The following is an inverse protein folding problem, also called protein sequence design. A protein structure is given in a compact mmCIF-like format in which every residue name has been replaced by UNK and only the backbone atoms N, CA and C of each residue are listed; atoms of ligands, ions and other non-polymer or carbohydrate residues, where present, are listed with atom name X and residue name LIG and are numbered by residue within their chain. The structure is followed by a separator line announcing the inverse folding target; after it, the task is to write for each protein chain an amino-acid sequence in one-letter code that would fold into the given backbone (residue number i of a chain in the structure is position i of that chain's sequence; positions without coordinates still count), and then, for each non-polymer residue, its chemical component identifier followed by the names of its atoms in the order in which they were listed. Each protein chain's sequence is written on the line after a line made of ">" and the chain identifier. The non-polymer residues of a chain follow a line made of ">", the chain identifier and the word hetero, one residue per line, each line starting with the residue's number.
data_IF_223822966149
#
_entry.id   IF_223822966149
#
_cell.length_a   1.000
_cell.length_b   1.000
_cell.length_c   1.000
_cell.angle_alpha   90.00
_cell.angle_beta   90.00
_cell.angle_gamma   90.00
#
_symmetry.space_group_name_H-M   'P 1'
#
loop_
_entity.id
_entity.type
_entity.pdbx_description
1 polymer ?
#
# COMPACT_ATOMS: atom_id res chain seq x y z
N UNK A 1 -19.62 25.76 -11.72
CA UNK A 1 -18.52 25.87 -12.68
C UNK A 1 -17.49 24.73 -12.77
N UNK A 2 -17.35 23.75 -13.44
CA UNK A 2 -16.29 22.41 -13.26
C UNK A 2 -15.16 22.77 -13.73
N UNK A 3 -13.97 23.21 -12.85
CA UNK A 3 -12.63 23.59 -13.06
C UNK A 3 -11.76 23.08 -13.87
N UNK A 4 -12.00 21.94 -14.10
CA UNK A 4 -11.28 21.01 -15.73
C UNK A 4 -10.45 20.58 -14.59
N UNK A 5 -9.48 20.85 -13.05
CA UNK A 5 -8.47 20.45 -12.66
C UNK A 5 -8.76 18.95 -12.70
N UNK A 6 -7.78 18.02 -12.36
CA UNK A 6 -7.57 16.73 -12.04
C UNK A 6 -7.01 16.63 -10.78
N UNK A 7 -6.92 15.93 -9.64
CA UNK A 7 -6.02 15.68 -7.97
C UNK A 7 -5.75 14.20 -8.39
N UNK A 8 -4.37 13.95 -8.91
CA UNK A 8 -4.03 12.72 -8.44
C UNK A 8 -3.67 12.14 -7.13
N UNK A 9 -4.10 11.72 -6.76
CA UNK A 9 -3.81 10.88 -5.43
C UNK A 9 -3.07 9.75 -5.02
N UNK A 10 -1.86 9.95 -4.86
CA UNK A 10 -0.73 9.00 -4.80
C UNK A 10 -0.57 8.42 -3.65
N UNK A 11 -1.07 7.36 -3.11
CA UNK A 11 -0.67 7.08 -1.60
C UNK A 11 0.22 6.04 -1.69
N UNK A 12 1.54 6.01 -1.88
CA UNK A 12 2.41 5.15 -1.61
C UNK A 12 3.54 4.80 0.19
N UNK A 13 2.79 4.10 0.71
CA UNK A 13 3.46 3.77 2.00
C UNK A 13 3.18 2.30 2.28
N UNK A 14 4.07 1.76 1.79
CA UNK A 14 4.18 -0.17 1.82
C UNK A 14 4.32 0.04 3.54
N UNK A 15 3.06 -0.04 4.20
CA UNK A 15 2.85 -0.62 5.59
C UNK A 15 1.89 -1.35 6.21
N UNK A 16 2.27 -2.16 6.71
CA UNK A 16 1.19 -3.86 6.86
C UNK A 16 0.08 -3.16 6.87
N UNK A 17 -0.60 -3.36 5.99
CA UNK A 17 -2.10 -3.19 5.71
C UNK A 17 -2.60 -2.53 4.67
N UNK A 18 -1.75 -1.73 4.33
CA UNK A 18 -2.16 -0.67 2.91
C UNK A 18 -2.91 -1.06 1.99
N UNK A 19 -3.88 -1.32 0.87
CA UNK A 19 -3.86 -1.24 -0.56
C UNK A 19 -3.37 -0.09 -1.04
N UNK A 20 -2.65 -0.36 -1.96
CA UNK A 20 -2.05 0.29 -2.90
C UNK A 20 -2.82 0.42 -4.27
N UNK A 21 -2.68 1.72 -4.56
CA UNK A 21 -3.41 2.47 -6.04
C UNK A 21 -2.08 2.04 -7.01
N UNK A 22 -2.41 1.67 -8.25
CA UNK A 22 -1.06 2.00 -8.90
C UNK A 22 -1.16 3.30 -10.10
N UNK A 23 0.22 3.37 -9.73
CA UNK A 23 0.40 4.76 -10.76
C UNK A 23 -0.03 4.33 -12.11
N UNK A 24 -0.69 5.66 -12.54
CA UNK A 24 -0.98 5.46 -14.35
C UNK A 24 -0.17 6.75 -14.73
N UNK A 25 1.09 6.83 -15.99
CA UNK A 25 1.63 7.93 -16.57
C UNK A 25 0.59 9.29 -17.07
N UNK A 26 -0.63 8.71 -17.48
CA UNK A 26 -1.98 9.41 -17.60
C UNK A 26 -2.88 9.42 -16.78
N UNK A 27 -3.53 9.86 -16.18
CA UNK A 27 -5.04 9.70 -15.32
C UNK A 27 -6.38 9.19 -15.69
N UNK A 28 -6.24 7.71 -15.32
CA UNK A 28 -6.94 7.07 -16.03
C UNK A 28 -7.68 7.03 -15.11
N UNK A 29 -9.34 6.95 -15.26
CA UNK A 29 -10.28 6.58 -14.80
C UNK A 29 -11.17 5.15 -14.62
N UNK A 30 -10.16 4.11 -15.28
CA UNK A 30 -9.98 2.83 -14.98
C UNK A 30 -10.07 2.00 -13.06
N UNK A 31 -10.55 1.01 -13.08
CA UNK A 31 -10.46 1.12 -11.70
C UNK A 31 -9.45 0.21 -11.51
N UNK A 32 -9.14 0.32 -10.05
CA UNK A 32 -8.21 -0.20 -9.53
C UNK A 32 -7.64 -1.50 -9.66
N UNK A 33 -6.88 -2.09 -10.72
CA UNK A 33 -6.74 -3.36 -10.79
C UNK A 33 -5.79 -4.36 -9.76
N UNK A 34 -4.78 -3.79 -8.85
CA UNK A 34 -4.31 -3.80 -7.81
C UNK A 34 -4.39 -4.05 -6.98
N UNK A 35 -4.30 -4.98 -5.60
CA UNK A 35 -4.59 -4.65 -4.34
C UNK A 35 -2.91 -5.21 -4.05
N UNK A 36 -2.20 -4.37 -3.83
CA UNK A 36 -0.60 -5.15 -2.65
C UNK A 36 -1.07 -5.07 -0.99
N UNK A 37 -0.52 -5.62 -0.68
CA UNK A 37 -0.43 -5.64 1.14
C UNK A 37 0.84 -6.21 1.82
N UNK A 38 1.56 -6.04 2.96
CA UNK A 38 2.83 -6.42 3.05
C UNK A 38 2.09 -7.42 4.20
N UNK A 39 2.49 -8.87 4.37
CA UNK A 39 2.17 -10.25 4.97
C UNK A 39 3.21 -9.99 6.18
N UNK A 40 3.14 -10.42 7.45
CA UNK A 40 4.45 -10.37 8.21
C UNK A 40 4.37 -11.77 8.47
N UNK A 41 5.56 -12.29 8.35
CA UNK A 41 6.36 -13.61 8.64
C UNK A 41 6.52 -13.93 9.82
N UNK A 42 7.20 -12.96 10.52
CA UNK A 42 7.65 -13.12 11.67
C UNK A 42 7.77 -11.76 12.53
N UNK A 43 8.39 -11.45 13.68
CA UNK A 43 8.69 -10.19 14.50
C UNK A 43 9.16 -9.18 13.44
N UNK A 44 10.36 -9.64 12.52
CA UNK A 44 11.05 -9.25 11.93
C UNK A 44 11.51 -8.91 10.22
N UNK A 45 10.48 -9.77 9.80
CA UNK A 45 10.24 -10.18 8.42
C UNK A 45 9.04 -9.97 7.87
N UNK A 46 8.86 -9.23 6.77
CA UNK A 46 7.75 -9.45 5.98
C UNK A 46 7.85 -9.77 4.62
N UNK A 47 6.72 -10.00 3.96
CA UNK A 47 6.12 -10.79 2.58
C UNK A 47 5.68 -9.45 1.78
N UNK A 48 5.80 -8.31 0.89
CA UNK A 48 5.57 -8.00 -0.22
C UNK A 48 4.59 -8.56 -0.94
N UNK A 49 2.95 -8.69 -0.72
CA UNK A 49 2.52 -9.73 -1.95
C UNK A 49 1.19 -8.93 -2.51
N UNK A 50 0.76 -9.22 -3.76
CA UNK A 50 -0.26 -8.41 -5.03
C UNK A 50 -0.99 -9.08 -5.39
N UNK A 51 -2.44 -9.01 -4.98
CA UNK A 51 -3.02 -9.62 -6.34
C UNK A 51 -3.67 -8.63 -7.26
N UNK A 52 -3.59 -8.88 -8.44
CA UNK A 52 -3.74 -7.80 -9.72
C UNK A 52 -4.81 -8.72 -10.56
N UNK A 53 -6.13 -8.17 -11.09
CA UNK A 53 -7.28 -8.31 -12.34
C UNK A 53 -6.47 -7.91 -13.24
N UNK A 54 -6.57 -9.05 -14.39
CA UNK A 54 -5.66 -8.93 -15.50
C UNK A 54 -7.32 -8.82 -16.37
N UNK A 55 -7.62 -8.39 -17.88
CA UNK A 55 -8.60 -8.51 -18.64
C UNK A 55 -8.03 -9.86 -19.81
N UNK A 56 -9.09 -10.14 -20.19
CA UNK A 56 -8.92 -11.23 -20.79
C UNK A 56 -8.05 -10.80 -22.21
N UNK A 57 -7.31 -11.46 -22.70
CA UNK A 57 -6.21 -10.98 -23.67
C UNK A 57 -5.06 -10.14 -23.40
N UNK A 58 -5.01 -9.52 -22.25
CA UNK A 58 -3.97 -8.95 -22.07
C UNK A 58 -2.98 -9.57 -21.66
N UNK A 59 -1.53 -9.35 -22.18
CA UNK A 59 -0.70 -10.01 -21.87
C UNK A 59 -0.02 -9.76 -19.87
N UNK A 60 0.51 -11.10 -19.52
CA UNK A 60 0.78 -11.40 -18.28
C UNK A 60 2.23 -10.63 -18.28
N UNK A 61 2.26 -8.83 -17.77
CA UNK A 61 3.53 -8.53 -18.53
C UNK A 61 3.52 -7.06 -16.90
N UNK A 62 4.73 -7.40 -16.89
CA UNK A 62 4.93 -6.77 -15.41
C UNK A 62 4.48 -5.22 -15.90
N UNK A 63 3.86 -3.92 -15.42
CA UNK A 63 4.10 -2.67 -15.50
C UNK A 63 5.34 -2.02 -15.47
N UNK A 64 5.29 -0.82 -15.93
CA UNK A 64 6.57 0.05 -16.09
C UNK A 64 7.00 0.32 -14.67
N UNK A 65 6.96 0.63 -13.84
CA UNK A 65 6.79 0.77 -12.27
C UNK A 65 7.06 -0.58 -11.52
N UNK A 66 6.32 -1.84 -11.66
CA UNK A 66 6.69 -2.98 -11.34
C UNK A 66 8.05 -3.28 -11.91
N UNK A 67 8.70 -3.33 -13.02
CA UNK A 67 10.06 -3.74 -13.43
C UNK A 67 10.81 -3.03 -12.27
N UNK A 68 10.54 -1.76 -11.66
CA UNK A 68 11.65 -0.68 -11.50
C UNK A 68 11.21 -0.90 -9.72
N UNK A 69 10.41 -1.63 -9.63
CA UNK A 69 9.64 -1.60 -8.08
C UNK A 69 11.15 -2.84 -7.68
N UNK A 70 11.12 -2.70 -5.87
CA UNK A 70 12.71 -3.43 -5.73
C UNK A 70 12.95 -5.21 -5.64
N UNK A 71 11.53 -5.72 -6.04
CA UNK A 71 11.32 -6.92 -6.45
C UNK A 71 11.47 -7.07 -7.77
N UNK A 72 11.97 -6.21 -8.80
CA UNK A 72 11.78 -6.41 -10.11
C UNK A 72 13.72 -6.27 -10.44
N UNK A 73 14.26 -5.75 -9.47
CA UNK A 73 15.90 -5.48 -9.60
C UNK A 73 16.23 -6.91 -9.03
N UNK A 74 16.69 -7.81 -9.75
CA UNK A 74 17.95 -8.99 -9.73
C UNK A 74 19.18 -8.71 -9.49
N UNK A 75 20.08 -9.10 -8.50
CA UNK A 75 21.25 -9.14 -8.60
C UNK A 75 21.58 -7.50 -8.40
N UNK A 76 21.28 -6.59 -8.31
CA UNK A 76 21.95 -5.22 -8.03
C UNK A 76 23.11 -5.39 -7.22
N UNK A 77 23.79 -4.28 -7.60
CA UNK A 77 25.29 -4.16 -6.20
C UNK A 77 25.10 -3.34 -5.55
N UNK A 78 25.41 -3.71 -4.42
CA UNK A 78 24.99 -2.90 -3.16
C UNK A 78 25.29 -1.22 -3.24
N UNK A 79 26.74 -0.94 -4.48
CA UNK A 79 27.17 0.33 -4.68
C UNK A 79 25.66 1.12 -5.53
N UNK A 80 25.12 0.49 -6.29
CA UNK A 80 24.00 0.78 -7.26
C UNK A 80 23.01 0.93 -6.16
N UNK A 81 22.76 0.20 -5.34
CA UNK A 81 21.45 0.50 -4.36
C UNK A 81 22.08 1.26 -3.78
N UNK A 82 22.83 2.02 -3.23
CA UNK A 82 23.16 2.81 -2.43
C UNK A 82 22.90 4.14 -3.29
N UNK A 83 23.11 4.30 -4.79
CA UNK A 83 23.05 5.50 -5.51
C UNK A 83 21.19 5.39 -5.87
N UNK A 84 21.05 4.69 -5.96
CA UNK A 84 19.39 4.42 -6.53
C UNK A 84 18.57 3.74 -5.63
N UNK A 85 18.05 4.31 -4.14
CA UNK A 85 17.38 3.49 -3.01
C UNK A 85 15.82 3.74 -3.45
N UNK A 86 15.13 2.97 -2.97
CA UNK A 86 13.89 2.68 -3.42
C UNK A 86 13.13 2.49 -1.77
N UNK A 87 11.96 2.29 -1.64
CA UNK A 87 11.27 1.58 -0.49
C UNK A 87 11.57 0.77 0.28
N UNK A 88 12.17 -0.65 -0.97
CA UNK A 88 12.77 -1.28 -0.01
C UNK A 88 13.92 -0.89 1.08
N UNK A 89 15.20 0.23 0.74
CA UNK A 89 15.99 0.59 1.31
C UNK A 89 15.59 1.68 2.08
N UNK A 90 14.83 2.09 2.03
CA UNK A 90 13.71 3.23 2.78
C UNK A 90 13.53 2.39 3.98
N UNK A 91 12.55 1.40 3.69
CA UNK A 91 12.33 0.27 4.78
C UNK A 91 13.40 -0.47 5.65
N UNK A 92 14.01 -0.46 5.37
CA UNK A 92 15.06 -2.13 5.86
C UNK A 92 16.26 -1.01 6.61
N UNK A 93 16.35 0.50 6.01
CA UNK A 93 17.54 1.76 6.66
C UNK A 93 16.70 1.93 8.02
N UNK A 94 15.60 1.71 8.44
CA UNK A 94 15.07 1.68 10.56
C UNK A 94 15.13 0.96 10.56
N UNK A 95 16.00 -0.30 10.48
CA UNK A 95 16.33 -1.17 11.16
C UNK A 95 15.86 -2.33 11.24
N UNK A 96 15.44 -3.73 11.87
CA UNK A 96 14.76 -4.74 11.41
C UNK A 96 13.28 -4.25 12.64
N UNK A 97 13.39 -3.69 13.21
CA UNK A 97 12.26 -3.08 13.71
C UNK A 97 12.21 -1.40 14.13
N UNK A 98 11.49 -0.58 13.66
CA UNK A 98 10.93 0.94 13.87
C UNK A 98 10.93 1.20 15.17
N UNK A 99 12.25 2.25 15.59
CA UNK A 99 11.63 2.39 17.28
C UNK A 99 11.38 3.49 17.23
N UNK A 100 9.81 3.37 17.70
CA UNK A 100 9.29 4.66 17.59
C UNK A 100 9.76 5.51 18.66
N UNK A 101 10.29 5.17 19.01
CA UNK A 101 11.19 6.73 20.67
C UNK A 101 12.02 7.57 19.70
N UNK A 102 12.44 7.37 18.71
CA UNK A 102 13.35 7.98 17.57
C UNK A 102 12.60 8.97 16.34
N UNK A 103 11.19 8.57 16.50
CA UNK A 103 10.67 9.38 15.85
C UNK A 103 10.27 10.70 15.74
N UNK A 104 10.48 11.98 15.14
CA UNK A 104 9.96 13.20 14.89
C UNK A 104 9.14 13.43 14.08
N UNK A 105 7.66 13.10 14.79
CA UNK A 105 6.47 13.07 13.28
C UNK A 105 6.57 14.47 13.02
N UNK A 106 5.98 15.01 11.80
CA UNK A 106 5.58 16.62 11.35
C UNK A 106 4.28 16.51 10.45
N UNK A 107 3.74 17.60 10.48
CA UNK A 107 2.36 17.44 10.20
C UNK A 107 2.17 16.75 8.80
N UNK A 108 2.91 16.36 7.97
CA UNK A 108 2.97 15.45 6.89
C UNK A 108 2.92 14.01 7.29
N UNK A 109 2.88 13.42 8.14
CA UNK A 109 2.98 12.55 9.23
C UNK A 109 1.41 11.66 9.91
N UNK A 110 0.47 12.96 9.81
CA UNK A 110 -0.79 12.97 10.17
C UNK A 110 -1.45 11.60 9.67
N UNK A 111 -1.29 11.23 8.27
CA UNK A 111 -1.68 9.94 7.80
C UNK A 111 -1.26 9.02 8.56
N UNK A 112 0.00 8.56 9.03
CA UNK A 112 0.87 7.48 9.85
C UNK A 112 -0.08 7.56 11.24
N UNK A 113 0.19 8.86 12.02
CA UNK A 113 -1.09 8.90 13.22
C UNK A 113 -1.87 7.98 13.39
N UNK A 114 -3.35 8.69 12.11
CA UNK A 114 -4.42 7.78 12.00
C UNK A 114 -4.50 6.65 11.44
N UNK A 115 -3.33 6.23 10.75
CA UNK A 115 -3.60 4.48 10.68
C UNK A 115 -2.65 3.74 11.83
N UNK A 116 -1.87 4.41 12.59
CA UNK A 116 -1.16 3.77 14.08
C UNK A 116 -2.49 3.70 14.69
N UNK A 117 -3.49 4.88 14.90
CA UNK A 117 -4.79 4.55 16.05
C UNK A 117 -5.65 3.66 15.12
N UNK A 118 -5.93 3.33 13.95
CA UNK A 118 -6.50 2.45 13.25
C UNK A 118 -6.39 0.66 13.82
N UNK A 119 -4.99 0.44 13.64
CA UNK A 119 -4.25 -0.68 14.00
C UNK A 119 -4.61 -0.82 15.38
N UNK A 120 -4.35 0.04 16.16
CA UNK A 120 -4.36 -0.01 17.86
C UNK A 120 -5.52 -0.86 17.91
N UNK A 121 -6.75 -0.16 17.44
CA UNK A 121 -7.71 -0.52 17.83
C UNK A 121 -8.69 -1.43 17.67
N UNK A 122 -7.82 -1.92 16.68
CA UNK A 122 -8.41 -3.04 15.66
C UNK A 122 -7.59 -4.42 17.10
N UNK A 123 -5.83 -4.11 16.94
CA UNK A 123 -5.94 -5.24 18.05
C UNK A 123 -6.33 -5.03 19.31
N UNK A 124 -6.77 -4.16 19.44
CA UNK A 124 -7.67 -3.76 20.68
C UNK A 124 -8.88 -5.09 20.76
N UNK A 125 -9.73 -4.40 19.71
CA UNK A 125 -10.72 -5.33 19.61
C UNK A 125 -10.69 -6.70 19.47
N UNK A 126 -9.41 -7.22 18.48
CA UNK A 126 -9.45 -8.50 18.44
C UNK A 126 -9.24 -9.50 19.79
N UNK A 127 -7.88 -8.53 20.63
CA UNK A 127 -7.86 -8.84 22.18
C UNK A 127 -9.40 -9.50 22.87
N UNK A 128 -9.92 -8.35 22.64
CA UNK A 128 -11.34 -8.80 23.66
C UNK A 128 -12.52 -9.76 22.90
N UNK A 129 -11.80 -10.55 21.88
CA UNK A 129 -12.68 -11.45 20.54
C UNK A 129 -14.11 -10.63 20.12
N UNK A 130 -13.49 -9.45 20.06
CA UNK A 130 -14.45 -8.92 19.13
C UNK A 130 -13.57 -8.00 17.63
N UNK A 131 -14.78 -8.30 16.90
CA UNK A 131 -14.25 -7.64 15.23
C UNK A 131 -13.53 -6.21 15.20
N UNK A 132 -12.46 -6.35 14.55
CA UNK A 132 -11.88 -5.17 14.21
C UNK A 132 -13.21 -4.50 12.68
N UNK A 133 -12.64 -3.02 12.60
CA UNK A 133 -13.65 -2.02 11.63
C UNK A 133 -12.90 -3.20 10.29
N UNK A 134 -13.99 -2.84 9.83
CA UNK A 134 -14.29 -3.53 8.61
C UNK A 134 -14.09 -5.08 8.20
N UNK A 135 -14.23 -5.49 9.09
CA UNK A 135 -14.64 -7.39 8.93
C UNK A 135 -15.94 -7.38 9.29
N UNK A 136 -16.17 -8.54 7.76
CA UNK A 136 -17.66 -8.55 7.90
C UNK A 136 -17.53 -9.96 8.16
N UNK A 137 -17.83 -10.94 8.77
CA UNK A 137 -18.21 -12.18 8.74
C UNK A 137 -19.17 -12.74 8.11
N UNK A 138 -20.52 -12.42 7.95
CA UNK A 138 -21.22 -12.75 7.47
C UNK A 138 -21.22 -13.07 6.06
N UNK A 139 -21.59 -14.13 5.40
CA UNK A 139 -21.08 -14.72 4.40
C UNK A 139 -21.99 -13.74 2.77
N UNK A 140 -23.17 -13.23 3.09
CA UNK A 140 -23.61 -13.11 2.41
C UNK A 140 -23.97 -10.99 2.28
N UNK A 141 -23.47 -10.82 3.56
CA UNK A 141 -22.86 -9.15 3.32
C UNK A 141 -21.73 -8.67 2.64
N UNK A 142 -20.33 -10.14 3.32
CA UNK A 142 -19.31 -9.93 3.02
C UNK A 142 -19.17 -10.32 1.09
N UNK A 143 -20.34 -10.74 0.44
CA UNK A 143 -20.42 -10.67 -1.10
C UNK A 143 -19.95 -9.29 -1.43
N UNK A 144 -19.06 -9.15 -2.26
CA UNK A 144 -18.70 -7.97 -3.16
C UNK A 144 -18.74 -6.63 -2.68
N UNK A 145 -17.87 -6.10 -1.86
CA UNK A 145 -17.76 -4.71 -1.27
C UNK A 145 -17.26 -4.35 -2.72
N UNK A 146 -18.22 -3.91 -3.44
CA UNK A 146 -17.72 -2.33 -4.73
C UNK A 146 -17.06 -1.44 -3.66
N UNK A 147 -15.91 -1.32 -4.58
CA UNK A 147 -14.96 -0.35 -4.73
C UNK A 147 -15.26 0.53 -5.12
N UNK A 148 -15.81 2.13 -5.30
CA UNK A 148 -14.73 3.20 -5.80
C UNK A 148 -14.04 3.72 -5.85
N UNK A 149 -12.96 2.67 -5.51
CA UNK A 149 -11.45 3.44 -5.09
C UNK A 149 -10.81 3.46 -7.05
N UNK A 150 -10.22 5.26 -6.99
CA UNK A 150 -9.73 5.47 -8.65
C UNK A 150 -8.32 6.52 -7.80
N UNK A 151 -7.77 6.64 -8.33
CA UNK A 151 -6.70 7.96 -8.14
C UNK A 151 -7.04 9.15 -8.04
N UNK A 152 -8.06 9.14 -8.82
CA UNK A 152 -8.72 10.71 -9.23
C UNK A 152 -9.75 11.18 -8.15
N UNK A 153 -9.47 12.14 -7.76
CA UNK A 153 -10.57 13.08 -7.42
C UNK A 153 -11.00 14.23 -8.08
N UNK A 154 -12.26 14.13 -8.29
CA UNK A 154 -13.14 15.48 -9.47
C UNK A 154 -13.33 16.76 -8.72
N UNK A 155 -13.24 18.12 -8.72
CA UNK A 155 -14.10 19.06 -8.07
C UNK A 155 -15.40 19.14 -8.13
#
# INVERSE_FOLDING_TARGET
>A
MQTGKWWELIWEMIMPLNVHLVYTDEPNTERVRAVSYCVPVDDTHQLGASIRWLPDGEPEALSGREQLAPGGRKNASYEYIQRHPDDKEAVEGQGPIALHGLEHLVTSDQGVMLFRNILRKATHAVAQCDDPKGILRDPVRASFVATSAGSVVRD
#
